data_IF_172871802267
#
_entry.id   IF_172871802267
#
_cell.length_a   1.000
_cell.length_b   1.000
_cell.length_c   1.000
_cell.angle_alpha   90.00
_cell.angle_beta   90.00
_cell.angle_gamma   90.00
#
_symmetry.space_group_name_H-M   'P 1'
#
loop_
_entity.id
_entity.type
_entity.pdbx_description
1 polymer ?
#
# COMPACT_ATOMS: atom_id res chain seq x y z
N UNK A 1 -3.31 15.86 -33.16
CA UNK A 1 -1.57 15.79 -32.57
C UNK A 1 -1.74 15.00 -31.66
N UNK A 2 -1.67 14.08 -31.60
CA UNK A 2 -1.99 12.81 -30.50
C UNK A 2 -0.44 13.27 -30.06
N UNK A 3 -0.42 14.56 -29.08
CA UNK A 3 0.94 14.06 -27.70
C UNK A 3 0.79 12.86 -27.24
N UNK A 4 2.53 11.97 -27.58
CA UNK A 4 2.59 10.70 -26.92
C UNK A 4 1.67 10.52 -25.25
N UNK A 5 0.58 9.90 -25.16
CA UNK A 5 0.37 9.59 -23.52
C UNK A 5 0.98 9.10 -23.41
N UNK A 6 2.15 8.28 -23.68
CA UNK A 6 3.23 7.90 -22.98
C UNK A 6 4.15 8.67 -22.05
N UNK A 7 4.13 9.93 -22.18
CA UNK A 7 4.94 10.51 -21.75
C UNK A 7 4.19 11.51 -20.52
N UNK A 8 2.83 11.20 -20.10
CA UNK A 8 2.06 12.01 -18.99
C UNK A 8 2.99 11.10 -17.69
N UNK A 9 3.33 10.06 -18.04
CA UNK A 9 3.98 9.66 -16.73
C UNK A 9 5.07 8.36 -17.18
N UNK A 10 6.20 8.77 -16.17
CA UNK A 10 7.41 8.40 -16.62
C UNK A 10 7.74 7.34 -14.97
N UNK A 11 8.32 6.49 -14.95
CA UNK A 11 8.66 5.47 -14.15
C UNK A 11 10.26 5.46 -14.51
N UNK A 12 11.31 5.35 -13.24
CA UNK A 12 12.09 4.96 -12.55
C UNK A 12 12.42 4.04 -11.93
N UNK A 13 14.17 3.80 -11.88
CA UNK A 13 14.83 3.34 -10.64
C UNK A 13 16.01 3.97 -10.75
N UNK A 14 16.36 3.52 -9.52
CA UNK A 14 18.26 3.41 -9.29
C UNK A 14 18.40 1.82 -8.33
N UNK A 15 19.15 1.48 -8.25
CA UNK A 15 19.70 0.47 -7.96
C UNK A 15 21.36 1.02 -6.90
N UNK A 16 21.03 1.68 -7.07
CA UNK A 16 22.50 2.67 -6.48
C UNK A 16 21.76 2.41 -4.63
N UNK A 17 23.26 2.31 -3.61
CA UNK A 17 23.31 2.18 -2.53
C UNK A 17 23.76 3.52 -2.37
N UNK A 18 24.23 4.73 -2.96
CA UNK A 18 24.84 6.20 -2.61
C UNK A 18 23.73 7.11 -2.73
N UNK A 19 23.13 7.57 -1.90
CA UNK A 19 22.18 8.70 -2.13
C UNK A 19 22.17 9.68 -3.01
N UNK A 20 23.35 10.05 -3.24
CA UNK A 20 23.14 10.95 -3.87
C UNK A 20 23.32 11.10 -5.71
N UNK A 21 23.73 9.48 -5.97
CA UNK A 21 23.39 8.68 -6.79
C UNK A 21 22.14 8.17 -7.83
N UNK A 22 21.67 8.23 -6.19
CA UNK A 22 19.76 7.95 -6.64
C UNK A 22 19.52 8.64 -7.08
N UNK A 23 19.65 9.76 -6.14
CA UNK A 23 19.41 11.44 -6.71
C UNK A 23 19.23 11.65 -7.88
N UNK A 24 20.44 11.57 -8.79
CA UNK A 24 20.74 11.45 -9.59
C UNK A 24 20.34 10.94 -10.72
N UNK A 25 20.18 9.30 -10.46
CA UNK A 25 19.76 7.89 -11.38
C UNK A 25 17.83 8.62 -11.72
N UNK A 26 17.75 8.85 -10.55
CA UNK A 26 16.15 9.23 -10.63
C UNK A 26 15.87 11.06 -11.29
N UNK A 27 16.48 11.54 -11.37
CA UNK A 27 16.65 12.74 -11.57
C UNK A 27 16.78 13.00 -13.04
N UNK A 28 17.57 12.11 -13.37
CA UNK A 28 17.98 11.88 -15.35
C UNK A 28 16.95 11.09 -15.85
N UNK A 29 15.85 10.35 -15.41
CA UNK A 29 14.91 9.82 -15.99
C UNK A 29 13.55 10.45 -15.85
N UNK A 30 13.58 11.21 -14.79
CA UNK A 30 11.93 11.86 -14.65
C UNK A 30 12.14 13.23 -14.83
N UNK A 31 13.45 14.06 -14.79
CA UNK A 31 12.87 15.07 -15.16
C UNK A 31 12.51 15.88 -16.29
N UNK A 32 11.52 16.64 -16.79
CA UNK A 32 11.52 17.17 -17.75
C UNK A 32 10.53 18.88 -16.99
N UNK A 33 10.56 19.72 -17.87
CA UNK A 33 9.77 21.03 -18.17
C UNK A 33 8.41 21.03 -17.71
N UNK A 34 7.45 19.90 -17.69
CA UNK A 34 6.55 19.59 -17.16
C UNK A 34 6.24 18.33 -15.75
N UNK A 35 7.06 17.89 -15.25
CA UNK A 35 7.20 17.05 -14.20
C UNK A 35 6.57 17.97 -12.98
N UNK A 36 5.01 17.79 -12.19
CA UNK A 36 4.83 18.26 -11.20
C UNK A 36 4.69 17.55 -9.82
N UNK A 37 5.17 16.71 -10.12
CA UNK A 37 5.18 15.78 -8.79
C UNK A 37 5.67 14.28 -8.89
N UNK A 38 6.23 13.81 -8.36
CA UNK A 38 7.20 12.38 -8.14
C UNK A 38 6.95 11.88 -6.32
N UNK A 39 6.12 10.28 -7.10
CA UNK A 39 5.72 9.35 -6.23
C UNK A 39 7.04 8.47 -5.90
N UNK A 40 7.89 8.22 -4.77
CA UNK A 40 8.72 7.34 -4.60
C UNK A 40 8.87 6.22 -3.60
N UNK A 41 9.37 4.97 -3.73
CA UNK A 41 9.47 3.84 -2.98
C UNK A 41 11.14 3.94 -2.62
N UNK A 42 11.45 3.57 -1.49
CA UNK A 42 12.87 3.15 -0.86
C UNK A 42 12.65 2.28 -0.12
N UNK A 43 14.13 0.99 -0.16
CA UNK A 43 14.54 0.61 1.20
C UNK A 43 14.99 1.20 2.36
N UNK A 44 14.11 0.87 3.37
CA UNK A 44 14.51 1.26 4.72
C UNK A 44 16.15 1.34 5.26
N UNK A 45 17.14 0.94 4.14
CA UNK A 45 18.19 0.45 4.66
C UNK A 45 19.19 2.08 4.14
N UNK A 46 18.74 3.01 3.39
CA UNK A 46 19.41 3.80 3.10
C UNK A 46 19.77 5.13 3.90
N UNK A 47 20.74 5.83 4.26
CA UNK A 47 20.75 6.92 4.93
C UNK A 47 20.20 7.78 4.61
N UNK A 48 18.74 7.85 5.27
CA UNK A 48 17.52 8.42 5.10
C UNK A 48 17.94 10.34 5.11
N UNK A 49 18.53 10.91 5.60
CA UNK A 49 18.88 12.45 6.19
C UNK A 49 19.46 12.47 4.48
N UNK A 50 20.44 11.73 4.68
CA UNK A 50 21.38 12.12 3.17
C UNK A 50 20.79 12.13 1.92
N UNK A 51 19.75 11.15 1.79
CA UNK A 51 18.94 10.66 1.00
C UNK A 51 17.73 11.59 0.44
N UNK A 52 17.13 12.55 1.74
CA UNK A 52 16.27 13.74 1.53
C UNK A 52 17.19 14.67 1.15
N UNK A 53 17.78 15.05 1.62
CA UNK A 53 19.38 15.96 0.91
C UNK A 53 19.49 16.31 -0.34
N UNK A 54 20.02 14.76 -0.78
CA UNK A 54 19.87 14.27 -2.63
C UNK A 54 18.35 14.47 -3.04
N UNK A 55 17.65 14.29 -2.79
CA UNK A 55 16.53 14.24 -3.87
C UNK A 55 16.69 15.65 -3.83
N UNK A 56 15.94 16.53 -2.76
CA UNK A 56 15.83 18.00 -3.09
C UNK A 56 16.86 18.48 -3.86
N UNK A 57 17.87 18.69 -3.26
CA UNK A 57 18.76 19.02 -4.43
C UNK A 57 18.46 18.80 -6.10
N UNK A 58 18.38 17.88 -6.50
CA UNK A 58 18.45 17.30 -7.68
C UNK A 58 17.11 17.75 -7.73
N UNK A 59 15.50 17.65 -7.55
CA UNK A 59 14.35 17.76 -8.10
C UNK A 59 13.93 19.11 -7.65
N UNK A 60 15.20 19.98 -7.45
CA UNK A 60 14.94 21.44 -7.05
C UNK A 60 13.16 22.18 -7.17
N UNK A 61 12.72 21.51 -6.22
CA UNK A 61 11.19 22.05 -5.85
C UNK A 61 10.36 21.67 -6.44
N UNK A 62 10.50 20.28 -7.36
CA UNK A 62 9.52 19.74 -7.44
C UNK A 62 8.50 18.89 -6.68
N UNK A 63 7.49 18.50 -6.30
CA UNK A 63 7.10 17.99 -5.53
C UNK A 63 7.44 16.50 -5.14
N UNK A 64 7.90 15.91 -4.27
CA UNK A 64 8.42 15.03 -3.56
C UNK A 64 7.18 14.19 -2.50
N UNK A 65 6.92 12.34 -3.01
CA UNK A 65 6.31 12.30 -1.75
C UNK A 65 6.59 10.57 -1.68
N UNK A 66 6.57 9.94 -0.96
CA UNK A 66 7.06 8.64 -0.80
C UNK A 66 7.44 7.99 0.94
N UNK A 67 7.44 6.61 0.41
CA UNK A 67 7.84 6.26 1.79
C UNK A 67 9.11 5.31 1.71
N UNK A 68 9.52 4.85 3.59
CA UNK A 68 10.03 3.32 2.95
C UNK A 68 9.10 1.99 2.89
N UNK A 69 10.05 1.02 2.36
CA UNK A 69 9.09 -0.09 2.35
C UNK A 69 10.08 -1.69 2.52
N UNK A 70 9.09 -2.96 2.28
CA UNK A 70 9.33 -3.99 2.80
C UNK A 70 9.90 -4.78 1.37
N UNK A 71 10.51 -3.72 0.71
CA UNK A 71 9.97 -4.36 -0.73
C UNK A 71 9.76 -3.81 -2.11
N UNK A 72 10.49 -3.34 -2.86
CA UNK A 72 10.13 -2.32 -3.85
C UNK A 72 9.19 -3.34 -4.94
N UNK A 73 7.97 -2.41 -5.84
CA UNK A 73 7.93 -2.65 -6.80
C UNK A 73 8.43 -1.90 -8.27
N UNK A 74 9.27 -2.67 -9.12
CA UNK A 74 9.95 -1.64 -10.19
C UNK A 74 9.56 -1.46 -11.43
N UNK A 75 9.90 -0.75 -12.21
CA UNK A 75 9.64 -1.34 -13.85
C UNK A 75 10.07 -2.75 -14.26
N UNK A 76 11.33 -3.12 -13.60
CA UNK A 76 11.82 -4.04 -13.85
C UNK A 76 11.16 -5.52 -13.20
N UNK A 77 10.50 -5.06 -12.06
CA UNK A 77 9.61 -5.92 -11.37
C UNK A 77 9.85 -5.89 -9.86
N UNK A 78 10.16 -7.21 -9.33
CA UNK A 78 10.58 -7.38 -7.42
C UNK A 78 11.74 -6.71 -7.44
N UNK A 79 11.88 -6.06 -7.01
CA UNK A 79 13.07 -5.08 -6.33
C UNK A 79 13.47 -5.57 -4.85
N UNK A 80 14.31 -5.14 -4.33
CA UNK A 80 14.76 -4.63 -3.05
C UNK A 80 16.22 -4.18 -2.61
N UNK A 81 16.69 -3.13 -2.01
CA UNK A 81 17.80 -2.30 -1.43
C UNK A 81 17.75 -1.27 -2.61
N UNK A 82 16.93 -1.02 -3.43
CA UNK A 82 16.40 0.27 -4.41
C UNK A 82 15.77 1.04 -4.31
N UNK A 83 15.68 2.30 -4.81
CA UNK A 83 14.48 2.93 -5.24
C UNK A 83 13.76 3.15 -6.73
N UNK A 84 12.35 2.95 -6.11
CA UNK A 84 11.31 3.03 -7.50
C UNK A 84 10.96 4.93 -7.35
N UNK A 85 10.37 4.92 -8.68
CA UNK A 85 9.73 6.09 -8.34
C UNK A 85 8.94 6.03 -9.89
N UNK A 86 8.24 7.19 -9.94
CA UNK A 86 7.34 7.85 -10.99
C UNK A 86 6.91 9.14 -10.73
N UNK A 87 7.43 9.87 -12.28
CA UNK A 87 7.16 11.41 -11.71
C UNK A 87 5.46 11.46 -12.96
N UNK A 88 4.81 12.52 -12.47
CA UNK A 88 3.52 12.79 -13.12
C UNK A 88 3.47 13.68 -13.85
N UNK A 89 3.01 13.96 -14.83
CA UNK A 89 2.96 15.39 -15.91
C UNK A 89 2.05 16.60 -15.49
N UNK A 90 2.31 18.01 -14.91
CA UNK A 90 1.33 18.69 -14.14
C UNK A 90 0.19 19.03 -15.26
N UNK A 91 0.14 18.86 -16.87
CA UNK A 91 -0.31 18.75 -17.92
C UNK A 91 -1.42 17.98 -17.61
N UNK A 92 -1.54 16.87 -17.09
CA UNK A 92 -2.59 15.67 -16.83
C UNK A 92 -2.80 15.42 -15.89
N UNK A 93 -2.03 15.74 -14.56
CA UNK A 93 -2.33 15.72 -13.14
C UNK A 93 -1.82 16.93 -12.67
N UNK A 94 -3.10 17.16 -11.56
CA UNK A 94 -2.83 17.73 -10.46
C UNK A 94 -2.79 17.08 -8.90
N UNK A 95 -1.84 17.53 -8.34
CA UNK A 95 -1.78 16.39 -7.16
C UNK A 95 -1.13 17.20 -6.37
N UNK A 96 -1.88 16.78 -5.13
CA UNK A 96 -2.10 17.48 -3.47
C UNK A 96 -1.24 16.80 -2.66
N UNK A 97 -0.51 16.99 -1.72
CA UNK A 97 -0.05 16.22 -0.60
C UNK A 97 -0.49 17.03 1.06
N UNK A 98 -0.71 16.08 1.74
CA UNK A 98 -0.75 16.97 3.09
C UNK A 98 0.15 15.72 4.06
N UNK A 99 0.97 16.28 5.20
CA UNK A 99 1.72 15.25 6.34
C UNK A 99 0.48 15.29 7.30
N UNK A 100 -0.42 13.90 8.16
CA UNK A 100 -0.56 13.79 9.27
C UNK A 100 0.22 13.68 10.68
N UNK A 101 0.81 14.65 11.29
CA UNK A 101 2.04 14.01 12.23
C UNK A 101 1.31 13.33 13.49
N UNK A 102 0.07 13.64 13.99
CA UNK A 102 0.25 13.04 15.31
C UNK A 102 -1.47 12.03 15.36
N UNK A 103 -0.97 11.17 14.46
CA UNK A 103 -2.08 10.16 14.47
C UNK A 103 -2.52 9.48 15.65
N UNK A 104 -2.16 9.00 16.83
CA UNK A 104 -3.00 9.22 17.88
C UNK A 104 -4.33 10.20 18.68
N UNK A 105 -3.53 11.40 17.84
CA UNK A 105 -4.88 12.29 18.51
C UNK A 105 -5.92 12.76 16.90
N UNK A 106 -5.50 11.85 15.96
CA UNK A 106 -6.40 12.25 14.65
C UNK A 106 -8.02 12.02 14.92
N UNK A 107 -8.36 13.54 14.39
CA UNK A 107 -9.87 13.57 14.72
C UNK A 107 -10.75 13.77 13.05
N UNK A 108 -12.14 13.08 13.33
CA UNK A 108 -12.83 13.45 11.95
C UNK A 108 -12.51 14.93 11.55
N UNK A 109 -12.77 15.89 12.25
CA UNK A 109 -12.25 17.65 12.07
C UNK A 109 -11.16 17.78 11.26
N UNK A 110 -10.24 16.83 12.02
CA UNK A 110 -8.89 17.02 11.26
C UNK A 110 -8.75 16.17 9.75
N UNK A 111 -9.18 15.63 9.51
CA UNK A 111 -9.51 14.79 8.33
C UNK A 111 -10.45 15.51 7.41
N UNK A 112 -11.78 16.28 7.74
CA UNK A 112 -12.00 17.27 7.11
C UNK A 112 -11.20 18.37 6.64
N UNK A 113 -10.37 18.87 7.20
CA UNK A 113 -9.48 20.18 6.83
C UNK A 113 -8.84 19.40 5.98
N UNK A 114 -7.79 18.34 6.44
CA UNK A 114 -7.14 17.91 5.68
C UNK A 114 -7.87 17.54 4.20
N UNK A 115 -8.71 17.41 3.91
CA UNK A 115 -9.28 16.47 2.54
C UNK A 115 -9.81 18.18 1.77
N UNK A 116 -10.31 18.95 2.31
CA UNK A 116 -10.59 20.33 2.66
C UNK A 116 -9.53 21.37 1.45
N UNK A 117 -7.96 20.98 2.55
CA UNK A 117 -7.06 21.72 1.75
C UNK A 117 -6.68 21.09 0.58
N UNK A 118 -6.49 19.44 0.81
CA UNK A 118 -6.15 18.55 -0.81
C UNK A 118 -7.06 18.99 -1.71
N UNK A 119 -8.31 18.92 -1.75
CA UNK A 119 -9.61 19.12 -2.44
C UNK A 119 -9.47 20.81 -3.31
N UNK A 120 -9.08 22.01 -2.42
CA UNK A 120 -8.64 23.46 -3.08
C UNK A 120 -7.79 23.49 -3.35
N UNK A 121 -6.36 22.74 -3.46
CA UNK A 121 -5.02 22.80 -3.98
C UNK A 121 -5.36 22.20 -5.28
N UNK A 122 -6.21 21.18 -5.40
CA UNK A 122 -6.50 20.49 -6.78
C UNK A 122 -7.09 21.16 -7.51
N UNK A 123 -8.39 22.13 -7.26
CA UNK A 123 -9.06 22.61 -7.86
C UNK A 123 -8.35 23.71 -8.74
N UNK A 124 -7.45 24.40 -8.37
CA UNK A 124 -6.40 25.82 -8.75
C UNK A 124 -5.97 25.37 -10.10
N UNK A 125 -6.20 23.93 -10.55
CA UNK A 125 -5.48 23.51 -11.72
C UNK A 125 -6.07 23.96 -13.49
N UNK A 126 -7.51 24.02 -13.86
CA UNK A 126 -8.59 23.98 -14.59
C UNK A 126 -8.40 22.91 -15.31
N UNK A 127 -8.84 21.79 -14.28
CA UNK A 127 -9.05 20.54 -14.63
C UNK A 127 -10.37 20.33 -14.41
N UNK A 128 -11.18 19.26 -14.72
CA UNK A 128 -12.54 18.44 -14.88
C UNK A 128 -12.79 18.65 -13.59
N UNK A 129 -14.47 18.77 -13.09
CA UNK A 129 -14.78 18.25 -11.42
C UNK A 129 -14.26 17.31 -10.69
N UNK A 130 -13.43 17.76 -9.44
CA UNK A 130 -12.89 16.70 -8.70
C UNK A 130 -13.77 15.66 -8.35
N UNK A 131 -15.43 15.44 -8.74
CA UNK A 131 -15.63 13.97 -8.08
C UNK A 131 -16.05 13.38 -9.25
N UNK A 132 -15.36 12.37 -9.38
CA UNK A 132 -15.21 11.28 -10.99
C UNK A 132 -13.92 10.86 -11.57
N UNK A 133 -12.99 12.36 -11.20
CA UNK A 133 -11.89 12.54 -12.24
C UNK A 133 -10.73 12.53 -10.35
N UNK A 134 -10.79 12.04 -9.25
CA UNK A 134 -10.21 11.96 -8.27
C UNK A 134 -10.00 10.63 -7.61
N UNK A 135 -8.75 10.61 -6.92
CA UNK A 135 -8.52 9.51 -5.82
C UNK A 135 -7.44 10.00 -5.07
N UNK A 136 -7.65 9.06 -3.68
CA UNK A 136 -6.91 9.51 -2.98
C UNK A 136 -5.57 7.98 -2.50
N UNK A 137 -4.21 8.66 -2.39
CA UNK A 137 -3.38 7.52 -2.23
C UNK A 137 -2.99 7.79 -0.46
N UNK A 138 -2.90 6.91 0.79
CA UNK A 138 -2.57 7.11 1.87
C UNK A 138 -1.31 6.51 2.13
N UNK A 139 -0.16 6.97 2.26
CA UNK A 139 0.93 6.59 2.51
C UNK A 139 1.48 6.38 4.82
N UNK A 140 1.20 5.11 5.15
CA UNK A 140 1.34 5.37 6.74
C UNK A 140 2.65 4.72 6.98
N UNK A 141 2.82 5.20 8.42
CA UNK A 141 4.26 4.66 9.10
C UNK A 141 3.48 3.57 9.35
N UNK A 142 4.27 2.38 8.68
CA UNK A 142 3.20 1.09 9.33
C UNK A 142 3.50 0.25 10.48
N UNK A 143 4.10 1.35 11.66
CA UNK A 143 4.49 0.75 13.00
C UNK A 143 3.26 1.80 14.12
N UNK A 144 3.01 2.40 13.55
CA UNK A 144 1.62 3.29 14.00
C UNK A 144 0.16 2.43 14.42
N UNK A 145 0.05 2.03 15.85
CA UNK A 145 -0.85 1.63 16.45
C UNK A 145 -2.21 2.10 16.01
N UNK A 146 -2.69 2.62 15.36
CA UNK A 146 -3.62 3.95 15.34
C UNK A 146 -4.45 4.17 13.58
N UNK A 147 -3.77 3.21 12.61
CA UNK A 147 -4.36 3.24 11.54
C UNK A 147 -5.32 2.99 11.03
N UNK A 148 -6.55 2.07 12.10
CA UNK A 148 -7.76 2.03 11.61
C UNK A 148 -8.51 3.38 11.68
N UNK A 149 -7.96 4.04 13.00
CA UNK A 149 -8.64 5.20 13.56
C UNK A 149 -8.54 6.74 12.29
N UNK A 150 -7.43 6.57 11.59
CA UNK A 150 -7.19 7.41 10.65
C UNK A 150 -7.67 7.03 9.70
N UNK A 151 -7.95 5.84 8.84
CA UNK A 151 -8.41 5.74 7.96
C UNK A 151 -9.89 5.86 7.82
N UNK A 152 -10.23 5.57 9.10
CA UNK A 152 -11.99 5.43 9.24
C UNK A 152 -11.89 6.84 9.55
N UNK A 153 -11.53 8.31 10.02
CA UNK A 153 -11.35 9.56 9.48
C UNK A 153 -11.41 9.89 8.55
N UNK A 154 -10.32 10.00 7.83
CA UNK A 154 -10.22 9.71 6.37
C UNK A 154 -11.10 9.42 5.07
N UNK A 155 -11.88 8.16 5.50
CA UNK A 155 -12.99 7.59 4.94
C UNK A 155 -14.17 8.43 4.81
N UNK A 156 -14.51 8.64 6.04
CA UNK A 156 -15.75 9.66 6.22
C UNK A 156 -15.82 11.23 5.64
N UNK A 157 -14.26 11.71 5.83
CA UNK A 157 -13.77 12.82 5.22
C UNK A 157 -13.69 12.84 3.62
N UNK A 158 -13.31 11.86 2.84
CA UNK A 158 -13.16 11.68 1.02
C UNK A 158 -14.84 11.67 0.85
N UNK A 159 -15.65 11.12 1.74
CA UNK A 159 -17.46 10.52 1.33
C UNK A 159 -16.76 9.63 -0.04
N UNK A 160 -17.09 10.43 -1.36
CA UNK A 160 -17.32 9.47 -2.33
C UNK A 160 -16.42 9.22 -3.45
N UNK A 161 -14.93 9.60 -2.60
CA UNK A 161 -13.32 10.06 -3.75
C UNK A 161 -13.04 8.71 -3.22
N UNK A 162 -12.75 7.81 -3.93
CA UNK A 162 -12.23 6.05 -3.76
C UNK A 162 -10.35 6.35 -3.31
N UNK A 163 -10.07 5.75 -2.89
CA UNK A 163 -9.12 5.94 -1.92
C UNK A 163 -8.51 3.87 -1.25
N UNK A 164 -6.97 4.80 -1.86
CA UNK A 164 -6.54 3.46 -1.67
C UNK A 164 -4.90 3.73 -0.62
N UNK A 165 -4.62 3.16 0.21
CA UNK A 165 -2.91 3.06 0.57
C UNK A 165 -2.17 1.97 0.78
N UNK A 166 -1.24 2.07 1.43
CA UNK A 166 -0.02 1.14 2.26
C UNK A 166 0.50 1.50 3.38
N UNK A 167 0.83 0.81 4.23
CA UNK A 167 1.64 1.23 5.15
C UNK A 167 3.15 0.73 4.99
N UNK A 168 4.23 1.88 5.34
CA UNK A 168 5.31 1.89 5.17
C UNK A 168 6.12 0.35 5.73
N UNK A 169 7.14 -0.05 5.45
CA UNK A 169 7.89 -1.16 5.75
C UNK A 169 9.43 -1.06 6.09
N UNK A 170 9.85 -1.42 6.63
CA UNK A 170 11.60 -1.96 6.86
C UNK A 170 12.32 -2.83 6.73
N UNK A 171 11.94 -3.51 5.40
CA UNK A 171 12.68 -4.31 4.73
C UNK A 171 12.52 -6.15 5.66
N UNK A 172 11.43 -5.64 6.12
CA UNK A 172 10.97 -6.99 7.82
C UNK A 172 11.97 -6.85 8.57
N UNK A 173 12.50 -5.83 9.27
CA UNK A 173 12.89 -5.53 10.46
C UNK A 173 12.09 -5.27 11.50
N UNK A 174 11.00 -4.68 10.93
CA UNK A 174 9.93 -4.21 11.98
C UNK A 174 10.55 -3.43 13.05
N UNK A 175 11.07 -2.34 12.97
CA UNK A 175 11.96 -1.56 13.52
C UNK A 175 11.17 -0.59 13.61
N UNK A 176 11.41 0.40 12.45
CA UNK A 176 11.24 1.93 12.31
C UNK A 176 11.00 1.44 10.55
N UNK A 177 9.57 2.53 10.12
CA UNK A 177 9.20 2.80 8.91
C UNK A 177 9.01 4.57 8.69
N UNK A 178 8.80 4.73 7.70
CA UNK A 178 9.02 6.01 7.37
C UNK A 178 8.30 6.50 6.28
N UNK A 179 7.93 8.11 6.35
CA UNK A 179 6.55 8.47 5.48
C UNK A 179 7.65 10.16 4.72
N UNK A 180 7.98 9.98 3.78
CA UNK A 180 8.28 11.27 3.12
C UNK A 180 7.46 12.23 2.48
N UNK A 181 7.79 13.87 3.70
CA UNK A 181 6.97 14.61 2.70
C UNK A 181 8.27 16.29 3.23
N UNK A 182 7.75 17.18 2.36
CA UNK A 182 8.53 18.78 2.24
C UNK A 182 10.35 18.43 3.06
N UNK A 183 10.99 17.42 2.29
CA UNK A 183 12.04 17.13 2.41
C UNK A 183 12.95 16.16 3.58
N UNK A 184 11.89 15.62 4.15
CA UNK A 184 12.08 14.69 5.40
C UNK A 184 11.32 13.48 5.33
N UNK A 185 12.17 12.43 5.70
CA UNK A 185 11.77 11.21 6.30
C UNK A 185 10.72 11.78 7.85
N UNK A 186 9.55 10.74 7.90
CA UNK A 186 8.86 11.07 9.10
C UNK A 186 8.54 9.73 9.96
N UNK A 187 8.54 9.55 11.34
CA UNK A 187 7.67 8.38 11.87
C UNK A 187 6.62 8.91 12.60
N UNK A 188 5.67 7.89 13.12
CA UNK A 188 4.04 8.29 14.05
C UNK A 188 3.47 9.28 12.55
N UNK A 189 3.72 9.56 11.29
CA UNK A 189 2.82 10.08 10.46
C UNK A 189 2.38 9.69 9.14
N UNK A 190 1.43 10.11 8.48
CA UNK A 190 1.11 9.89 7.45
C UNK A 190 0.98 10.85 6.50
N UNK A 191 1.49 10.41 5.04
CA UNK A 191 0.66 11.32 3.86
C UNK A 191 0.02 11.12 3.46
N UNK A 192 -1.01 11.52 2.68
CA UNK A 192 -2.26 12.06 2.07
C UNK A 192 -2.34 12.92 0.65
N UNK A 193 -2.18 12.06 -0.56
CA UNK A 193 -2.03 12.09 -1.74
C UNK A 193 -3.52 12.68 -2.43
N UNK A 194 -3.69 13.37 -2.51
CA UNK A 194 -4.75 13.48 -3.57
C UNK A 194 -4.48 13.70 -4.97
N UNK A 195 -5.16 12.62 -6.36
CA UNK A 195 -4.31 13.03 -7.43
C UNK A 195 -5.69 12.92 -8.15
N UNK A 196 -5.40 13.86 -8.96
CA UNK A 196 -7.29 14.48 -9.89
C UNK A 196 -6.47 14.30 -11.16
N UNK A 197 -7.60 13.85 -12.16
CA UNK A 197 -6.56 14.14 -13.26
C UNK A 197 -7.83 13.89 -14.63
N UNK A 198 -7.81 13.50 -15.76
CA UNK A 198 -8.60 13.52 -16.75
C UNK A 198 -8.88 11.97 -17.01
N UNK A 199 -7.83 11.44 -16.72
CA UNK A 199 -7.69 9.97 -17.50
C UNK A 199 -8.69 9.11 -16.74
N UNK A 200 -8.95 8.34 -17.18
CA UNK A 200 -9.73 7.44 -17.03
C UNK A 200 -9.18 6.50 -15.70
N UNK A 201 -9.47 5.96 -14.26
CA UNK A 201 -8.69 5.32 -13.62
C UNK A 201 -9.72 3.66 -12.68
N UNK A 202 -9.32 2.92 -12.11
CA UNK A 202 -10.21 2.25 -11.27
C UNK A 202 -9.24 1.65 -9.71
N UNK A 203 -9.68 2.51 -8.57
CA UNK A 203 -8.95 1.91 -7.53
C UNK A 203 -9.64 -0.02 -7.35
N UNK A 204 -8.73 -0.61 -6.68
CA UNK A 204 -8.99 -1.79 -6.74
C UNK A 204 -8.12 -2.52 -5.62
N UNK A 205 -8.84 -4.00 -4.95
CA UNK A 205 -8.36 -4.60 -4.47
C UNK A 205 -8.28 -6.00 -4.84
N UNK A 206 -7.52 -7.09 -4.64
CA UNK A 206 -7.85 -8.20 -4.47
C UNK A 206 -7.10 -9.31 -3.66
N UNK A 207 -7.21 -9.83 -3.66
CA UNK A 207 -6.69 -11.58 -2.30
C UNK A 207 -7.08 -12.76 -3.47
N UNK A 208 -6.23 -13.85 -2.88
CA UNK A 208 -6.27 -15.15 -3.77
C UNK A 208 -6.27 -15.61 -2.29
N UNK A 209 -6.87 -15.52 -1.43
CA UNK A 209 -7.18 -16.76 -0.16
C UNK A 209 -8.41 -17.35 -0.18
N UNK A 210 -8.51 -18.53 0.29
CA UNK A 210 -9.83 -19.38 0.46
C UNK A 210 -10.31 -19.91 1.75
N UNK A 211 -11.36 -19.89 1.88
CA UNK A 211 -11.59 -20.20 3.57
C UNK A 211 -11.54 -21.48 3.65
N UNK A 212 -11.36 -22.35 4.79
CA UNK A 212 -11.53 -23.49 5.13
C UNK A 212 -12.38 -23.46 6.35
N UNK A 213 -13.13 -24.54 6.72
CA UNK A 213 -14.05 -25.09 7.17
C UNK A 213 -13.97 -24.10 9.23
N UNK A 214 -12.60 -24.57 9.41
CA UNK A 214 -12.29 -24.45 11.09
C UNK A 214 -12.38 -23.08 11.12
N UNK A 215 -12.41 -22.63 12.66
CA UNK A 215 -13.08 -21.48 13.18
C UNK A 215 -12.45 -21.55 14.87
N UNK A 216 -12.24 -20.17 14.72
CA UNK A 216 -11.42 -19.62 16.33
C UNK A 216 -12.07 -18.72 16.98
N UNK A 217 -12.78 -19.16 17.93
CA UNK A 217 -13.38 -17.71 18.31
C UNK A 217 -12.21 -16.75 19.48
N UNK A 218 -12.01 -15.87 19.25
CA UNK A 218 -11.14 -14.55 20.27
C UNK A 218 -11.87 -14.74 21.08
N UNK A 219 -11.28 -15.28 22.97
CA UNK A 219 -11.93 -14.94 24.09
C UNK A 219 -11.30 -13.86 24.68
N UNK A 220 -10.26 -14.05 24.57
CA UNK A 220 -9.66 -12.62 25.23
C UNK A 220 -8.61 -11.98 24.29
N UNK A 221 -8.82 -10.70 24.01
CA UNK A 221 -7.81 -9.43 22.99
C UNK A 221 -7.75 -8.33 23.81
N UNK A 222 -6.41 -7.43 24.06
CA UNK A 222 -6.24 -6.20 23.63
C UNK A 222 -6.23 -5.54 22.26
N UNK A 223 -7.22 -4.68 21.80
CA UNK A 223 -7.47 -4.38 20.55
C UNK A 223 -6.12 -2.91 20.22
N UNK A 224 -5.94 -2.36 21.52
CA UNK A 224 -4.89 -1.30 21.67
C UNK A 224 -3.42 -1.64 21.32
N UNK A 225 -3.06 -2.96 21.80
CA UNK A 225 -1.37 -3.87 21.60
C UNK A 225 -1.48 -4.44 20.19
N UNK A 226 -3.39 -4.83 19.67
CA UNK A 226 -3.18 -5.88 18.93
C UNK A 226 -2.99 -6.92 19.13
N UNK A 227 -3.18 -7.45 20.53
CA UNK A 227 -2.82 -8.85 20.67
C UNK A 227 -3.83 -9.77 21.33
N UNK A 228 -3.90 -10.47 20.32
CA UNK A 228 -4.60 -11.88 21.45
C UNK A 228 -4.42 -12.70 22.42
N UNK A 229 -4.70 -12.74 23.14
CA UNK A 229 -4.16 -13.96 24.44
C UNK A 229 -4.82 -15.15 24.77
N UNK A 230 -5.96 -15.14 23.92
CA UNK A 230 -6.80 -16.60 24.06
C UNK A 230 -7.51 -16.41 22.33
N UNK A 231 -7.72 -17.88 22.03
CA UNK A 231 -8.25 -18.60 21.15
C UNK A 231 -9.42 -19.63 21.66
N UNK A 232 -10.44 -19.86 21.62
CA UNK A 232 -11.56 -20.88 21.94
C UNK A 232 -10.88 -21.22 23.87
N UNK A 233 -10.53 -19.88 24.55
CA UNK A 233 -10.59 -20.10 26.01
C UNK A 233 -8.96 -20.79 26.29
N UNK A 234 -8.33 -20.91 25.07
CA UNK A 234 -6.88 -21.48 25.43
C UNK A 234 -6.02 -20.49 24.92
N UNK A 235 -4.47 -20.40 25.13
CA UNK A 235 -3.62 -19.87 24.68
C UNK A 235 -3.67 -19.72 23.30
N UNK A 236 -3.65 -18.49 23.03
CA UNK A 236 -3.84 -18.13 21.52
C UNK A 236 -2.66 -18.75 20.50
N UNK A 237 -1.37 -18.49 20.80
CA UNK A 237 -0.47 -19.42 19.94
C UNK A 237 -0.80 -21.22 19.69
N UNK A 238 -0.72 -21.95 21.39
CA UNK A 238 -1.12 -23.12 21.60
C UNK A 238 -2.79 -23.56 20.33
N UNK A 239 -3.46 -22.35 20.47
CA UNK A 239 -4.70 -23.38 19.83
C UNK A 239 -5.02 -23.06 18.18
N UNK A 240 -4.01 -21.72 18.01
CA UNK A 240 -3.15 -22.32 16.76
C UNK A 240 -2.33 -22.80 15.84
N UNK A 241 -1.10 -23.44 16.96
CA UNK A 241 -1.03 -24.54 16.65
C UNK A 241 -1.03 -25.89 16.57
N UNK A 242 -2.37 -25.74 17.26
CA UNK A 242 -3.09 -27.35 17.47
C UNK A 242 -4.23 -27.12 16.22
N UNK A 243 -4.67 -26.12 15.42
CA UNK A 243 -5.42 -26.19 14.23
C UNK A 243 -4.93 -26.49 13.58
N UNK A 244 -3.35 -25.88 12.93
CA UNK A 244 -2.51 -26.07 12.55
C UNK A 244 -1.92 -27.88 11.85
N UNK A 245 -2.03 -28.45 13.06
CA UNK A 245 -1.39 -29.86 13.62
C UNK A 245 0.26 -29.47 13.10
N UNK A 246 1.05 -28.46 14.22
CA UNK A 246 2.50 -27.49 13.78
C UNK A 246 2.92 -28.05 15.38
N UNK A 247 3.56 -28.30 16.06
CA UNK A 247 4.95 -27.31 17.23
C UNK A 247 4.61 -26.08 17.16
N UNK A 248 4.04 -24.83 18.57
CA UNK A 248 4.23 -24.02 18.83
C UNK A 248 5.06 -23.31 18.33
N UNK A 249 6.32 -23.95 18.49
CA UNK A 249 8.11 -23.07 18.19
C UNK A 249 8.10 -23.10 16.50
N UNK A 250 7.20 -23.57 15.93
CA UNK A 250 7.26 -23.51 14.03
C UNK A 250 6.49 -22.26 13.44
N UNK A 251 5.70 -21.83 14.83
CA UNK A 251 5.20 -21.03 14.32
C UNK A 251 5.86 -19.12 14.21
N UNK A 252 5.87 -19.18 12.83
CA UNK A 252 7.57 -18.26 12.56
C UNK A 252 6.28 -17.51 11.28
N UNK A 253 6.54 -16.58 10.36
CA UNK A 253 6.36 -15.48 9.74
C UNK A 253 6.10 -16.38 8.68
N UNK A 254 7.06 -17.46 7.43
CA UNK A 254 6.38 -17.88 6.88
C UNK A 254 5.47 -18.86 6.64
N UNK A 255 5.07 -19.49 8.23
CA UNK A 255 3.79 -20.01 8.58
C UNK A 255 2.50 -19.39 8.63
N UNK A 256 2.48 -18.13 9.08
CA UNK A 256 1.65 -17.60 9.13
C UNK A 256 0.88 -16.68 7.65
N UNK A 257 2.19 -16.46 6.43
CA UNK A 257 1.48 -16.13 5.21
C UNK A 257 0.55 -17.32 4.91
N UNK A 258 1.29 -18.73 5.16
CA UNK A 258 0.83 -19.62 4.04
C UNK A 258 -0.58 -20.31 5.22
N UNK A 259 -0.97 -19.48 6.09
CA UNK A 259 -1.68 -20.34 6.89
C UNK A 259 -2.53 -19.04 7.74
N UNK A 260 -3.84 -17.74 7.03
CA UNK A 260 -3.85 -16.92 7.07
C UNK A 260 -5.23 -16.88 8.35
N UNK A 261 -5.70 -15.88 8.65
CA UNK A 261 -6.94 -15.99 9.50
C UNK A 261 -7.58 -15.01 9.25
N UNK A 262 -9.05 -15.30 8.50
CA UNK A 262 -10.09 -13.59 8.31
C UNK A 262 -11.40 -13.84 9.28
N UNK A 263 -11.82 -12.56 9.25
CA UNK A 263 -12.64 -12.18 9.82
C UNK A 263 -14.23 -12.04 8.51
N UNK A 264 -15.16 -13.04 8.65
CA UNK A 264 -16.36 -12.98 7.37
C UNK A 264 -17.19 -12.05 7.95
N UNK A 265 -17.04 -11.00 6.47
CA UNK A 265 -18.32 -9.65 6.88
C UNK A 265 -19.66 -9.77 5.93
N UNK A 266 -20.40 -10.43 5.99
CA UNK A 266 -21.46 -10.23 5.17
C UNK A 266 -20.94 -11.87 4.08
N UNK A 267 -20.48 -11.07 2.38
CA UNK A 267 -19.92 -12.46 1.88
C UNK A 267 -18.54 -12.40 1.81
N UNK A 268 -18.12 -11.60 2.27
CA UNK A 268 -16.13 -10.97 2.10
C UNK A 268 -16.01 -11.71 3.22
N UNK A 269 -14.33 -12.02 2.93
CA UNK A 269 -13.45 -12.08 3.97
C UNK A 269 -12.38 -10.98 4.05
N UNK A 270 -11.81 -10.76 5.31
CA UNK A 270 -10.88 -9.66 5.66
C UNK A 270 -9.93 -10.86 6.30
N UNK A 271 -8.80 -10.86 5.92
CA UNK A 271 -7.41 -11.84 6.47
C UNK A 271 -7.06 -10.51 7.59
N UNK A 272 -6.71 -10.97 9.05
CA UNK A 272 -6.22 -10.76 10.20
C UNK A 272 -4.87 -11.46 10.35
N UNK A 273 -3.65 -10.90 9.78
CA UNK A 273 -2.31 -11.60 9.33
C UNK A 273 -1.71 -11.55 10.84
N UNK A 274 -1.08 -12.30 11.59
CA UNK A 274 -0.46 -12.46 12.65
C UNK A 274 0.90 -12.32 12.56
N UNK A 275 1.71 -11.31 13.12
CA UNK A 275 3.01 -11.36 13.19
C UNK A 275 3.86 -11.60 13.99
N UNK A 276 3.45 -12.01 15.05
CA UNK A 276 4.38 -13.01 16.05
C UNK A 276 4.08 -13.37 17.44
N UNK A 277 4.91 -14.88 18.03
CA UNK A 277 3.73 -15.21 18.82
C UNK A 277 4.78 -14.24 20.63
N UNK A 278 4.12 -14.07 21.12
CA UNK A 278 4.86 -13.82 22.35
C UNK A 278 5.27 -14.65 23.20
N UNK A 279 5.97 -14.37 24.79
CA UNK A 279 6.73 -14.88 25.24
C UNK A 279 5.87 -15.55 26.20
N UNK A 280 4.82 -15.05 26.41
CA UNK A 280 3.26 -15.25 26.83
C UNK A 280 2.18 -16.11 26.41
N UNK A 281 2.73 -16.80 25.17
CA UNK A 281 1.82 -17.32 24.12
C UNK A 281 0.75 -17.02 23.51
N UNK A 282 0.94 -15.78 24.07
CA UNK A 282 0.03 -14.04 22.73
C UNK A 282 0.17 -14.15 21.46
N UNK A 283 -0.78 -13.84 20.45
CA UNK A 283 -0.33 -13.76 19.49
C UNK A 283 -1.01 -12.06 19.01
N UNK A 284 -0.06 -11.26 18.68
CA UNK A 284 -0.02 -10.17 18.04
C UNK A 284 0.21 -9.93 16.18
N UNK A 285 -0.62 -9.34 16.14
CA UNK A 285 -1.26 -8.84 15.03
C UNK A 285 -1.11 -7.94 14.10
N UNK A 286 -1.01 -7.75 13.08
CA UNK A 286 -0.87 -6.56 12.12
C UNK A 286 -2.38 -5.59 12.40
N UNK A 287 -2.98 -5.69 12.24
CA UNK A 287 -4.93 -4.87 12.46
C UNK A 287 -5.44 -5.36 14.18
N UNK A 288 -5.89 -4.61 14.83
CA UNK A 288 -7.01 -4.92 15.68
C UNK A 288 -8.05 -5.81 15.30
N UNK A 289 -8.20 -6.86 16.73
CA UNK A 289 -8.86 -7.99 16.94
C UNK A 289 -9.54 -7.35 17.96
N UNK A 290 -11.03 -7.74 18.00
CA UNK A 290 -12.02 -7.71 18.85
C UNK A 290 -12.52 -9.17 19.83
N UNK A 291 -12.67 -8.97 21.40
CA UNK A 291 -13.60 -10.04 21.91
C UNK A 291 -14.68 -10.55 21.35
N UNK A 292 -14.62 -11.88 21.09
CA UNK A 292 -15.90 -12.38 20.50
C UNK A 292 -15.92 -12.34 18.71
N UNK A 293 -14.65 -12.06 18.04
CA UNK A 293 -14.95 -12.35 17.00
C UNK A 293 -14.87 -13.74 16.64
N UNK A 294 -15.15 -13.43 15.28
CA UNK A 294 -14.73 -15.21 15.06
C UNK A 294 -13.97 -15.16 13.78
N UNK A 295 -12.89 -16.01 14.18
CA UNK A 295 -11.22 -15.83 12.84
C UNK A 295 -11.70 -17.05 12.26
N UNK A 296 -12.00 -17.19 10.80
CA UNK A 296 -12.49 -18.77 9.85
C UNK A 296 -10.90 -19.09 9.36
N UNK A 297 -10.36 -20.16 9.80
CA UNK A 297 -8.98 -20.55 8.94
C UNK A 297 -9.30 -20.27 7.66
N UNK A 298 -7.81 -20.09 6.95
CA UNK A 298 -7.95 -19.60 5.15
C UNK A 298 -6.85 -20.56 4.51
N UNK A 299 -6.45 -20.80 3.22
CA UNK A 299 -4.88 -20.94 2.87
C UNK A 299 -4.89 -20.00 1.30
N UNK A 300 -3.51 -19.97 1.46
CA UNK A 300 -3.20 -19.22 -0.05
C UNK A 300 -3.97 -19.93 -1.06
N UNK A 301 -5.16 -19.69 -2.10
CA UNK A 301 -5.36 -20.03 -3.54
C UNK A 301 -4.64 -19.82 -4.43
N UNK A 302 -4.86 -19.95 -5.61
CA UNK A 302 -3.72 -19.85 -7.42
C UNK A 302 -3.36 -18.31 -7.10
N UNK A 303 -2.50 -17.21 -6.62
CA UNK A 303 -1.89 -16.38 -7.04
C UNK A 303 -2.41 -15.63 -8.31
N UNK A 304 -1.06 -16.25 -8.89
CA UNK A 304 -1.02 -15.68 -10.19
C UNK A 304 -2.27 -15.92 -11.53
N UNK A 305 -3.31 -16.54 -11.41
CA UNK A 305 -4.70 -16.51 -12.04
C UNK A 305 -5.74 -15.38 -11.27
N UNK A 306 -5.14 -15.25 -9.87
CA UNK A 306 -6.27 -14.36 -9.10
C UNK A 306 -5.41 -12.91 -9.55
N UNK A 307 -4.24 -12.55 -9.90
CA UNK A 307 -3.71 -11.56 -10.51
C UNK A 307 -3.98 -11.12 -11.75
N UNK A 308 -4.30 -12.33 -12.45
CA UNK A 308 -4.38 -12.20 -14.26
C UNK A 308 -6.26 -11.33 -14.27
N UNK A 309 -6.49 -12.18 -13.71
CA UNK A 309 -8.08 -12.17 -13.71
C UNK A 309 -8.28 -10.37 -13.57
N UNK A 310 -7.71 -9.90 -12.20
CA UNK A 310 -7.70 -8.40 -12.05
C UNK A 310 -7.31 -7.96 -13.02
N UNK A 311 -6.02 -7.82 -13.45
CA UNK A 311 -5.68 -7.25 -14.91
C UNK A 311 -6.82 -7.49 -16.33
N UNK A 312 -6.79 -8.61 -16.32
CA UNK A 312 -7.71 -8.86 -17.81
C UNK A 312 -8.87 -7.92 -17.35
N UNK A 313 -9.86 -7.88 -16.29
CA UNK A 313 -11.00 -6.98 -16.12
C UNK A 313 -10.22 -5.82 -16.15
N UNK A 314 -9.39 -4.62 -15.39
CA UNK A 314 -8.79 -3.41 -14.94
C UNK A 314 -9.10 -2.85 -16.60
N UNK A 315 -8.31 -4.30 -17.73
CA UNK A 315 -8.05 -3.45 -19.33
C UNK A 315 -9.20 -4.05 -19.65
N UNK A 316 -10.42 -4.84 -19.73
CA UNK A 316 -11.84 -4.34 -20.47
C UNK A 316 -12.62 -3.07 -19.67
N UNK A 317 -12.14 -2.41 -18.72
CA UNK A 317 -12.65 -1.07 -18.19
C UNK A 317 -12.04 -0.41 -18.65
N UNK A 318 -11.05 -0.07 -18.59
CA UNK A 318 -10.12 1.05 -18.81
C UNK A 318 -9.17 1.21 -20.07
N UNK A 319 -9.42 0.16 -20.69
CA UNK A 319 -8.19 -0.13 -22.19
C UNK A 319 -6.49 -0.09 -21.66
N UNK A 320 -5.92 0.15 -22.53
CA UNK A 320 -4.36 -0.25 -22.32
C UNK A 320 -4.31 0.43 -20.73
N UNK A 321 -3.41 0.25 -20.08
CA UNK A 321 -2.88 1.02 -18.54
C UNK A 321 -1.68 1.86 -18.86
N UNK A 322 -1.82 3.10 -18.35
CA UNK A 322 -1.02 3.48 -18.93
C UNK A 322 0.49 3.65 -17.40
N UNK A 323 -0.42 3.31 -16.13
CA UNK A 323 0.01 2.85 -14.84
C UNK A 323 -0.17 2.28 -14.19
N UNK A 324 -0.03 1.40 -13.42
CA UNK A 324 -0.61 0.77 -11.81
C UNK A 324 -0.08 1.26 -10.86
N UNK A 325 -0.33 1.95 -10.37
CA UNK A 325 0.60 2.09 -8.82
C UNK A 325 0.03 1.23 -7.37
N UNK A 326 0.97 -0.14 -7.34
CA UNK A 326 0.69 -1.11 -6.38
C UNK A 326 1.13 -1.45 -5.03
N UNK A 327 -0.16 -1.44 -4.02
CA UNK A 327 0.68 -1.83 -2.44
C UNK A 327 0.14 -3.47 -2.49
N UNK A 328 1.73 -4.10 -2.02
CA UNK A 328 1.45 -5.72 -2.38
C UNK A 328 2.04 -6.05 -1.01
N UNK A 329 1.50 -6.47 -0.18
CA UNK A 329 1.61 -6.88 0.69
C UNK A 329 2.91 -7.97 1.12
N UNK A 330 3.66 -7.86 2.39
CA UNK A 330 4.67 -8.65 2.21
C UNK A 330 4.78 -9.84 2.17
N UNK A 331 3.80 -10.48 3.07
CA UNK A 331 3.31 -11.57 3.19
C UNK A 331 2.65 -12.67 2.06
N UNK A 332 2.38 -11.44 0.88
CA UNK A 332 2.07 -11.98 -0.45
C UNK A 332 3.39 -12.53 -1.32
N UNK A 333 4.50 -11.42 -1.34
CA UNK A 333 5.65 -11.52 -1.98
C UNK A 333 6.27 -12.54 -1.22
N UNK A 334 6.51 -13.04 0.57
CA UNK A 334 6.57 -13.93 0.90
C UNK A 334 6.22 -15.58 0.35
N UNK A 335 4.97 -15.34 0.69
CA UNK A 335 4.18 -16.57 -0.47
C UNK A 335 4.66 -16.84 -1.57
N UNK A 336 4.88 -16.06 -2.25
CA UNK A 336 5.47 -15.85 -3.87
C UNK A 336 7.31 -16.24 -3.59
N UNK A 337 7.80 -16.37 -2.44
CA UNK A 337 9.04 -16.30 -2.64
C UNK A 337 9.03 -17.81 -2.36
N UNK A 338 8.55 -18.44 -1.23
CA UNK A 338 8.40 -19.66 -0.49
C UNK A 338 8.06 -20.30 -1.77
N UNK A 339 7.01 -20.44 -3.09
CA UNK A 339 6.46 -21.43 -3.82
C UNK A 339 7.34 -21.18 -5.03
N UNK A 340 8.63 -20.04 -5.32
CA UNK A 340 9.23 -20.02 -6.63
C UNK A 340 8.37 -19.38 -7.75
N UNK A 341 7.41 -18.37 -7.46
CA UNK A 341 6.77 -17.92 -8.27
C UNK A 341 7.02 -16.34 -8.64
N UNK A 342 8.29 -16.34 -8.39
CA UNK A 342 9.18 -14.59 -8.14
C UNK A 342 8.79 -14.19 -9.69
N UNK A 343 9.64 -15.06 -10.87
CA UNK A 343 10.14 -14.67 -12.20
C UNK A 343 8.68 -14.58 -12.68
N UNK A 344 7.28 -15.57 -12.74
CA UNK A 344 6.53 -15.10 -12.93
C UNK A 344 5.52 -14.16 -12.70
N UNK A 345 5.61 -14.19 -11.42
CA UNK A 345 4.63 -12.57 -10.88
C UNK A 345 5.54 -11.67 -11.24
N UNK A 346 6.66 -11.29 -11.08
CA UNK A 346 7.54 -9.83 -11.73
C UNK A 346 7.21 -9.63 -13.24
N UNK A 347 7.42 -10.66 -13.88
CA UNK A 347 6.88 -10.59 -15.18
C UNK A 347 5.47 -10.34 -15.02
N UNK A 348 4.64 -10.72 -14.69
CA UNK A 348 3.34 -9.86 -14.72
C UNK A 348 3.47 -8.37 -14.18
N UNK A 349 3.88 -8.05 -13.28
CA UNK A 349 3.78 -6.89 -12.40
C UNK A 349 4.28 -5.66 -13.39
N UNK A 350 5.43 -6.06 -14.53
CA UNK A 350 6.04 -5.90 -15.35
C UNK A 350 5.30 -5.28 -16.60
N UNK A 351 4.81 -6.53 -17.20
CA UNK A 351 3.70 -6.12 -18.28
C UNK A 351 2.51 -5.57 -18.14
N UNK A 352 2.27 -5.08 -16.68
CA UNK A 352 1.31 -4.34 -16.13
C UNK A 352 1.42 -2.70 -16.03
N UNK A 353 2.67 -2.52 -15.96
CA UNK A 353 3.52 -1.53 -15.81
C UNK A 353 3.05 -1.03 -14.01
N UNK A 354 3.08 -2.17 -13.41
CA UNK A 354 3.07 -1.88 -11.80
C UNK A 354 4.43 -1.23 -11.23
N UNK A 355 4.61 0.50 -10.47
CA UNK A 355 4.95 0.56 -9.45
C UNK A 355 4.71 0.96 -8.53
N UNK A 356 5.68 0.37 -7.73
CA UNK A 356 4.60 0.21 -5.86
C UNK A 356 5.86 -0.25 -4.88
N UNK A 357 5.25 -0.91 -4.21
CA UNK A 357 5.66 -1.59 -2.66
C UNK A 357 5.45 -2.43 -2.10
N UNK A 358 5.69 -3.38 -1.34
CA UNK A 358 5.79 -4.51 -0.52
C UNK A 358 5.23 -3.43 1.07
N UNK A 359 4.76 -3.92 1.36
CA UNK A 359 3.86 -3.03 2.65
C UNK A 359 3.50 -4.00 3.76
N UNK A 360 3.73 -3.77 5.11
CA UNK A 360 3.39 -4.30 6.05
C UNK A 360 1.73 -4.41 6.46
N UNK A 361 0.88 -3.14 5.84
CA UNK A 361 -0.71 -3.61 5.89
C UNK A 361 -1.05 -2.46 4.42
N UNK A 362 -2.54 -3.35 4.15
CA UNK A 362 -2.84 -2.64 2.58
C UNK A 362 -4.27 -1.74 3.50
N UNK A 363 -4.64 -0.30 2.66
CA UNK A 363 -5.71 0.15 3.29
C UNK A 363 -6.65 0.59 1.57
N UNK A 364 -8.28 0.39 2.06
CA UNK A 364 -8.66 0.09 0.90
C UNK A 364 -10.68 1.02 1.55
N UNK A 365 -10.80 1.61 1.01
CA UNK A 365 -11.80 2.36 1.42
C UNK A 365 -12.30 2.27 3.12
N UNK A 366 -10.85 3.41 3.50
CA UNK A 366 -11.03 2.99 4.83
C UNK A 366 -10.86 1.80 5.96
N UNK A 367 -10.84 0.94 5.02
CA UNK A 367 -10.13 -0.11 6.03
C UNK A 367 -9.15 -0.66 5.81
N UNK A 368 -8.34 -1.10 7.00
CA UNK A 368 -6.98 -1.91 7.00
C UNK A 368 -7.16 -3.32 6.72
N UNK A 369 -6.47 -3.68 5.57
CA UNK A 369 -6.21 -4.94 5.00
C UNK A 369 -5.43 -5.78 5.11
N UNK A 370 -5.00 -6.60 4.89
CA UNK A 370 -3.96 -7.64 4.75
C UNK A 370 -3.58 -9.05 3.88
N UNK A 371 -3.15 -9.16 3.55
CA UNK A 371 -2.37 -10.58 2.30
C UNK A 371 -3.61 -9.68 1.00
N UNK A 372 -3.60 -8.71 0.73
CA UNK A 372 -3.98 -8.51 -0.19
C UNK A 372 -3.18 -7.55 -1.31
N UNK A 373 -3.33 -7.70 -2.61
CA UNK A 373 -2.64 -6.78 -3.36
C UNK A 373 -3.83 -5.28 -3.89
N UNK A 374 -3.29 -4.13 -3.37
CA UNK A 374 -4.28 -2.69 -3.66
C UNK A 374 -3.64 -2.18 -4.24
N UNK A 375 -4.51 -1.32 -5.12
CA UNK A 375 -3.55 0.07 -5.80
C UNK A 375 -4.67 0.71 -6.75
N UNK A 376 -4.28 1.52 -7.42
CA UNK A 376 -4.68 1.93 -8.48
C UNK A 376 -4.30 2.06 -10.39
N UNK A 377 -5.52 1.36 -11.12
CA UNK A 377 -5.04 1.61 -12.32
C UNK A 377 -5.39 2.62 -12.91
N UNK A 378 -4.52 3.38 -14.13
CA UNK A 378 -4.84 4.29 -14.63
C UNK A 378 -4.66 4.16 -16.50
N UNK A 379 -5.26 4.11 -16.98
CA UNK A 379 -5.76 4.00 -18.09
C UNK A 379 -5.80 5.08 -18.78
N UNK A 380 -5.97 4.99 -20.69
CA UNK A 380 -6.28 6.49 -21.45
C UNK A 380 -7.63 6.52 -21.41
N UNK A 381 -7.57 7.77 -21.77
CA UNK A 381 -9.22 8.36 -21.76
C UNK A 381 -9.84 7.59 -22.68
N UNK A 382 -10.65 7.14 -22.44
CA UNK A 382 -11.79 6.21 -23.02
C UNK A 382 -12.37 6.76 -24.31
N UNK A 383 -11.89 6.86 -25.44
CA UNK A 383 -12.63 7.60 -26.65
C UNK A 383 -13.81 7.49 -26.94
N UNK A 384 -14.58 8.06 -26.55
CA UNK A 384 -16.28 7.99 -25.84
C UNK A 384 -17.27 7.75 -24.76
N UNK A 385 -17.39 8.60 -23.94
CA UNK A 385 -19.12 8.40 -23.54
C UNK A 385 -19.57 9.35 -24.78
N UNK A 386 -19.94 9.09 -25.85
CA UNK A 386 -20.47 9.65 -27.22
C UNK A 386 -21.91 8.99 -26.79
N UNK A 387 -23.00 9.46 -25.65
CA UNK A 387 -24.06 9.15 -25.97
C UNK A 387 -24.91 10.51 -25.02
#
# INVERSE_FOLDING_TARGET
MEEDLNDVVRMALSESNDPESVAQDLARQLMHPHLGCVLFFCSAEYDLPALAAALEQYFGGVRLVGCTTAGEITPQGYGRGCVSAVGFDHRSFSIAAARIDALDSFSLLDAQQVVAQLVEECRGSRLEPVAGHSFALTLLDGLSSREELVLSALNAAFGSIPHFGGSAGDDNYLTRTHVYHDGRFHTGSAVVVLVHTALDFEVFTTHHIQPLGEKLVVTAADPASRTVFELNAEPAALEYARLLGVDPQQLDLPTFALHPLAVRLGEQYYVRSIQRVNADLSLTFYCAVENGIVLTAMQPGPLLPNLQALFDGLQQRLGPLLLTIGCDCFLRRMEVEARGMVADTAGLLVRQRVIGFNTYGEQFNGMHINQTFTGVAIGRPGRGLCR
#
